data_IF_539390631133
#
_entry.id   IF_539390631133
#
_cell.length_a   1.000
_cell.length_b   1.000
_cell.length_c   1.000
_cell.angle_alpha   90.00
_cell.angle_beta   90.00
_cell.angle_gamma   90.00
#
_symmetry.space_group_name_H-M   'P 1'
#
loop_
_entity.id
_entity.type
_entity.pdbx_description
1 polymer ?
#
# COMPACT_ATOMS: atom_id res chain seq x y z
N UNK A 1 -24.27 21.38 16.96
CA UNK A 1 -24.27 20.21 16.26
C UNK A 1 -24.03 20.32 15.19
N UNK A 2 -22.71 19.60 14.45
CA UNK A 2 -22.78 19.56 12.89
C UNK A 2 -22.73 18.21 12.58
N UNK A 3 -24.08 18.10 12.01
CA UNK A 3 -24.33 16.75 11.15
C UNK A 3 -23.21 16.06 10.08
N UNK A 4 -22.42 17.41 9.58
CA UNK A 4 -21.80 17.04 8.65
C UNK A 4 -20.34 16.06 8.86
N UNK A 5 -20.29 16.11 10.17
CA UNK A 5 -18.82 15.58 10.23
C UNK A 5 -18.42 13.86 10.58
N UNK A 6 -19.54 13.48 11.10
CA UNK A 6 -19.70 12.19 11.05
C UNK A 6 -20.11 11.46 10.14
N UNK A 7 -20.94 12.24 9.28
CA UNK A 7 -21.22 11.63 8.12
C UNK A 7 -20.26 11.32 7.25
N UNK A 8 -19.25 11.94 7.52
CA UNK A 8 -17.78 12.18 6.69
C UNK A 8 -17.30 10.45 6.97
N UNK A 9 -17.30 10.91 8.45
CA UNK A 9 -16.00 9.88 8.90
C UNK A 9 -16.56 8.34 8.78
N UNK A 10 -18.30 8.18 9.00
CA UNK A 10 -18.87 7.02 8.44
C UNK A 10 -18.74 6.62 6.53
N UNK A 11 -18.87 7.22 6.51
CA UNK A 11 -18.41 7.00 4.64
C UNK A 11 -16.72 7.32 4.29
N UNK A 12 -16.32 7.57 4.54
CA UNK A 12 -14.57 7.39 4.98
C UNK A 12 -14.37 6.07 4.68
N UNK A 13 -14.59 4.95 6.34
CA UNK A 13 -14.42 3.64 6.00
C UNK A 13 -15.23 3.25 5.22
N UNK A 14 -16.68 3.26 5.65
CA UNK A 14 -17.66 2.26 5.16
C UNK A 14 -17.74 2.39 3.23
N UNK A 15 -17.22 3.33 2.54
CA UNK A 15 -17.02 3.44 1.08
C UNK A 15 -15.93 2.68 0.62
N UNK A 16 -14.95 2.37 1.79
CA UNK A 16 -13.24 2.25 1.57
C UNK A 16 -13.08 1.19 0.64
N UNK A 17 -12.32 1.64 -0.83
CA UNK A 17 -12.09 0.58 -1.58
C UNK A 17 -10.54 0.38 -1.44
N UNK A 18 -10.50 -1.01 -1.42
CA UNK A 18 -9.18 -1.49 -0.62
C UNK A 18 -8.04 -2.08 -1.94
N UNK A 19 -8.49 -1.14 -3.03
CA UNK A 19 -7.75 -1.35 -4.08
C UNK A 19 -6.09 -1.13 -4.12
N UNK A 20 -5.25 0.46 -3.06
CA UNK A 20 -4.47 0.65 -2.75
C UNK A 20 -3.93 -0.56 -2.10
N UNK A 21 -4.70 -1.02 -1.27
CA UNK A 21 -3.87 -2.43 0.25
C UNK A 21 -3.51 -3.40 -0.91
N UNK A 22 -4.21 -4.14 -1.78
CA UNK A 22 -4.53 -5.06 -3.04
C UNK A 22 -3.26 -4.88 -3.92
N UNK A 23 -3.02 -3.49 -4.48
CA UNK A 23 -2.07 -3.10 -5.45
C UNK A 23 -0.33 -3.23 -3.98
N UNK A 24 -0.32 -2.48 -3.31
CA UNK A 24 0.98 -2.73 -2.11
C UNK A 24 1.02 -4.09 -2.10
N UNK A 25 0.09 -4.68 -1.58
CA UNK A 25 0.57 -6.68 -1.08
C UNK A 25 0.78 -6.66 -2.45
N UNK A 26 -0.07 -7.15 -3.76
CA UNK A 26 0.48 -7.71 -4.77
C UNK A 26 1.87 -7.20 -4.78
N UNK A 27 2.64 -6.25 -5.26
CA UNK A 27 3.63 -5.42 -5.50
C UNK A 27 4.68 -5.77 -4.00
N UNK A 28 4.40 -5.83 -3.19
CA UNK A 28 5.30 -6.35 -1.93
C UNK A 28 5.56 -7.71 -2.31
N UNK A 29 4.85 -8.62 -2.36
CA UNK A 29 5.25 -10.26 -2.78
C UNK A 29 5.80 -10.21 -4.32
N UNK A 30 5.10 -9.03 -5.40
CA UNK A 30 6.76 -9.13 -6.63
C UNK A 30 7.88 -8.62 -6.05
N UNK A 31 8.03 -8.05 -5.40
CA UNK A 31 9.54 -7.70 -4.99
C UNK A 31 10.33 -8.75 -3.90
N UNK A 32 9.84 -9.76 -3.18
CA UNK A 32 9.80 -10.59 -2.07
C UNK A 32 10.14 -11.75 -2.76
N UNK A 33 9.37 -11.90 -4.12
CA UNK A 33 8.86 -13.55 -3.75
C UNK A 33 9.13 -13.91 -5.83
N UNK A 34 9.43 -12.82 -6.50
CA UNK A 34 8.96 -12.54 -7.69
C UNK A 34 10.34 -13.64 -8.12
N UNK A 35 10.48 -14.27 -9.24
CA UNK A 35 11.12 -15.19 -9.76
C UNK A 35 12.05 -14.87 -10.45
N UNK A 36 11.68 -13.19 -11.15
CA UNK A 36 12.83 -12.57 -11.90
C UNK A 36 12.62 -10.94 -11.40
N UNK A 37 13.31 -10.76 -10.62
CA UNK A 37 14.09 -9.78 -9.96
C UNK A 37 14.47 -8.81 -10.47
N UNK A 38 15.82 -9.61 -11.43
CA UNK A 38 17.00 -8.93 -12.07
C UNK A 38 16.71 -9.20 -13.77
N UNK A 39 15.95 -9.21 -14.11
CA UNK A 39 15.05 -9.53 -15.56
C UNK A 39 15.13 -8.22 -16.07
N UNK A 40 15.50 -8.10 -17.67
CA UNK A 40 15.51 -6.79 -17.81
C UNK A 40 13.81 -5.81 -18.54
N UNK A 41 13.05 -7.01 -18.17
CA UNK A 41 11.55 -6.49 -18.52
C UNK A 41 11.21 -6.33 -17.24
N UNK A 42 11.58 -6.71 -16.24
CA UNK A 42 11.11 -6.32 -14.72
C UNK A 42 11.86 -5.02 -14.53
N UNK A 43 12.98 -4.75 -14.92
CA UNK A 43 13.21 -3.28 -14.37
C UNK A 43 13.10 -2.52 -15.13
N UNK A 44 12.46 -2.56 -16.52
CA UNK A 44 11.59 -1.88 -17.36
C UNK A 44 10.28 -1.23 -17.05
N UNK A 45 9.37 -2.03 -16.68
CA UNK A 45 8.17 -2.45 -15.99
C UNK A 45 8.44 -1.57 -14.29
N UNK A 46 9.43 -1.42 -13.03
CA UNK A 46 9.24 -1.10 -12.43
C UNK A 46 9.80 0.43 -12.65
N UNK A 47 10.74 0.67 -13.73
CA UNK A 47 11.06 1.89 -14.06
C UNK A 47 9.73 2.78 -14.79
N UNK A 48 9.04 1.82 -15.42
CA UNK A 48 7.64 2.63 -16.11
C UNK A 48 6.54 2.79 -15.32
N UNK A 49 6.48 2.17 -14.18
CA UNK A 49 5.68 2.59 -13.11
C UNK A 49 6.23 3.84 -12.21
N UNK A 50 7.58 3.99 -11.91
CA UNK A 50 8.25 4.92 -11.46
C UNK A 50 7.88 6.36 -11.94
N UNK A 51 8.38 6.69 -13.42
CA UNK A 51 8.07 7.74 -14.76
C UNK A 51 6.37 7.79 -14.50
N UNK A 52 5.68 6.65 -14.44
CA UNK A 52 3.84 7.35 -14.08
C UNK A 52 3.27 7.90 -12.96
N UNK A 53 4.43 7.49 -11.50
CA UNK A 53 3.88 7.68 -10.33
C UNK A 53 4.54 9.01 -9.48
N UNK A 54 6.03 8.93 -10.61
CA UNK A 54 6.40 10.75 -10.19
C UNK A 54 5.90 11.27 -10.22
N UNK A 55 4.78 12.64 -9.60
CA UNK A 55 4.24 13.79 -9.55
C UNK A 55 5.55 14.68 -10.20
N UNK A 56 7.25 14.43 -9.66
CA UNK A 56 8.33 15.37 -9.93
C UNK A 56 7.82 15.64 -11.50
N UNK A 57 9.18 16.73 -12.01
CA UNK A 57 9.18 17.07 -12.96
C UNK A 57 10.63 17.50 -12.89
N UNK A 58 11.38 17.35 -11.71
CA UNK A 58 12.51 17.45 -11.65
C UNK A 58 13.70 16.16 -12.39
N UNK A 59 14.48 15.83 -13.44
CA UNK A 59 15.36 15.53 -14.23
C UNK A 59 16.04 14.56 -13.15
N UNK A 60 16.52 15.34 -12.05
CA UNK A 60 17.49 14.72 -11.03
C UNK A 60 16.44 13.76 -10.11
N UNK A 61 15.36 14.27 -10.04
CA UNK A 61 14.78 12.77 -9.32
C UNK A 61 14.64 11.66 -9.59
N UNK A 62 14.18 11.55 -11.30
CA UNK A 62 14.09 10.51 -12.05
C UNK A 62 15.23 9.65 -12.26
N UNK A 63 16.42 10.66 -12.38
CA UNK A 63 17.49 9.95 -12.43
C UNK A 63 17.84 9.18 -11.32
N UNK A 64 17.86 10.20 -10.05
CA UNK A 64 18.65 9.14 -8.77
C UNK A 64 17.22 7.97 -8.58
N UNK A 65 16.34 8.13 -8.26
CA UNK A 65 15.18 6.61 -8.25
C UNK A 65 15.20 5.95 -9.46
N UNK A 66 15.36 6.87 -11.03
CA UNK A 66 15.66 5.13 -11.68
C UNK A 66 17.07 4.36 -11.54
N UNK A 67 18.11 4.95 -11.36
CA UNK A 67 19.25 4.31 -10.62
C UNK A 67 18.83 3.52 -9.18
N UNK A 68 17.96 4.02 -8.45
CA UNK A 68 17.71 2.85 -7.42
C UNK A 68 17.23 1.69 -7.68
N UNK A 69 15.77 1.73 -8.32
CA UNK A 69 15.33 0.95 -9.10
C UNK A 69 16.29 -0.21 -10.10
N UNK A 70 17.43 0.45 -10.91
CA UNK A 70 18.09 -0.46 -11.86
C UNK A 70 19.12 -1.21 -10.62
N UNK A 71 19.07 -1.48 -9.52
CA UNK A 71 19.97 -2.02 -8.72
C UNK A 71 21.22 -1.10 -8.14
N UNK A 72 20.66 0.28 -8.17
CA UNK A 72 22.17 1.14 -8.20
C UNK A 72 22.55 1.15 -6.80
N UNK A 73 22.68 0.73 -5.37
CA UNK A 73 23.19 0.74 -4.22
C UNK A 73 24.06 0.01 -3.81
N UNK A 74 24.85 -0.46 -4.64
CA UNK A 74 26.56 -0.56 -3.88
C UNK A 74 27.03 0.03 -2.75
N UNK A 75 27.40 -0.50 -1.97
CA UNK A 75 27.86 -0.10 -0.76
C UNK A 75 29.18 0.54 -0.38
N UNK A 76 29.68 0.53 -1.43
CA UNK A 76 31.29 1.31 -1.95
C UNK A 76 31.06 2.05 -3.36
N UNK A 77 30.07 2.24 -4.16
CA UNK A 77 30.37 3.52 -5.26
C UNK A 77 30.18 4.81 -4.84
N UNK A 78 30.82 5.74 -4.98
CA UNK A 78 30.57 7.38 -4.75
C UNK A 78 28.97 8.20 -5.25
N UNK A 79 29.14 6.78 -6.86
CA UNK A 79 27.51 7.84 -7.39
C UNK A 79 26.49 6.74 -6.17
N UNK A 80 26.43 6.17 -5.79
CA UNK A 80 25.67 5.28 -4.63
C UNK A 80 25.82 6.44 -2.99
N UNK A 81 26.56 6.91 -3.15
CA UNK A 81 26.89 7.65 -1.65
C UNK A 81 26.20 8.69 -2.17
N UNK A 82 26.10 9.33 -3.37
CA UNK A 82 25.93 10.97 -4.10
C UNK A 82 24.03 10.71 -4.06
N UNK A 83 24.02 9.36 -4.93
CA UNK A 83 22.40 9.47 -4.75
C UNK A 83 21.51 9.48 -3.52
N UNK A 84 22.22 8.54 -2.65
CA UNK A 84 22.00 8.41 -1.48
C UNK A 84 21.54 9.70 -0.45
N UNK A 85 22.86 10.41 -0.39
CA UNK A 85 22.52 11.87 0.02
C UNK A 85 21.68 12.77 -0.81
N UNK A 86 21.83 12.92 -2.06
CA UNK A 86 20.63 13.58 -2.80
C UNK A 86 19.07 12.93 -2.60
N UNK A 87 18.90 11.94 -2.56
CA UNK A 87 17.55 11.14 -1.83
C UNK A 87 17.51 11.55 -0.64
N UNK A 88 18.11 11.19 0.63
CA UNK A 88 17.90 12.37 2.07
C UNK A 88 17.46 13.14 1.90
N UNK A 89 18.52 14.23 1.12
CA UNK A 89 18.20 16.00 0.86
C UNK A 89 16.82 16.50 0.78
N UNK A 90 16.35 15.41 -0.07
CA UNK A 90 15.04 15.14 -0.99
C UNK A 90 13.94 14.94 -0.05
N UNK A 91 14.13 14.00 1.31
CA UNK A 91 13.07 13.06 1.64
C UNK A 91 12.28 12.49 1.06
N UNK A 92 13.10 11.79 -0.19
CA UNK A 92 12.70 10.40 -1.13
C UNK A 92 13.32 8.94 -0.45
N UNK A 93 13.07 9.39 0.91
CA UNK A 93 13.06 7.60 1.78
C UNK A 93 12.42 6.61 0.84
N UNK A 94 13.30 5.56 0.86
CA UNK A 94 12.35 4.25 0.48
C UNK A 94 11.22 3.92 0.35
N UNK A 95 10.30 4.09 1.58
CA UNK A 95 8.81 4.16 1.45
C UNK A 95 8.00 5.44 0.01
N UNK A 96 9.31 6.12 0.27
CA UNK A 96 8.49 6.89 -0.63
C UNK A 96 8.67 6.50 -2.09
N UNK A 97 9.45 5.79 -2.97
CA UNK A 97 9.86 4.95 -3.86
C UNK A 97 8.79 3.89 -4.15
N UNK A 98 8.36 3.20 -3.04
CA UNK A 98 7.66 1.94 -3.26
C UNK A 98 5.76 2.45 -3.01
N UNK A 99 5.91 3.51 -2.37
CA UNK A 99 4.61 3.83 -2.30
C UNK A 99 4.68 4.69 -3.83
N UNK A 100 5.14 5.32 -4.11
CA UNK A 100 5.07 5.62 -5.88
C UNK A 100 4.69 5.31 -7.10
N UNK A 101 5.39 3.64 -6.50
CA UNK A 101 5.05 2.58 -7.98
C UNK A 101 4.07 2.22 -7.66
N UNK A 102 3.91 1.48 -6.08
CA UNK A 102 2.48 1.09 -5.69
C UNK A 102 1.05 2.07 -6.02
N UNK A 103 1.45 3.45 -6.04
CA UNK A 103 0.13 4.04 -6.46
C UNK A 103 0.68 3.89 -7.78
N UNK A 104 1.35 3.96 -8.56
CA UNK A 104 0.84 4.00 -9.97
C UNK A 104 0.91 2.39 -10.55
N UNK A 105 1.14 1.38 -9.91
CA UNK A 105 0.79 -0.33 -10.17
C UNK A 105 -0.76 -0.09 -9.87
N UNK A 106 -1.63 0.60 -9.01
CA UNK A 106 -2.98 0.60 -8.51
C UNK A 106 -3.84 1.14 -9.37
N UNK A 107 -2.99 2.36 -10.33
CA UNK A 107 -3.64 3.00 -11.19
C UNK A 107 -3.40 2.01 -12.39
N UNK A 108 -2.24 1.73 -12.67
CA UNK A 108 -2.30 0.61 -14.45
C UNK A 108 -3.16 -0.69 -13.61
N UNK A 109 -3.99 -1.03 -12.57
CA UNK A 109 -4.16 -2.29 -12.07
C UNK A 109 -5.92 -1.84 -12.72
N UNK A 110 -6.41 -0.66 -12.55
CA UNK A 110 -7.48 -0.30 -12.56
C UNK A 110 -7.75 -0.05 -14.32
N UNK A 111 -6.77 0.76 -14.99
CA UNK A 111 -7.20 1.25 -16.17
C UNK A 111 -6.34 -0.04 -17.69
N UNK A 112 -5.44 -0.17 -16.98
CA UNK A 112 -5.01 -1.43 -18.21
C UNK A 112 -5.80 -2.54 -18.83
N UNK A 113 -6.96 -2.97 -18.09
CA UNK A 113 -7.76 -3.89 -18.99
C UNK A 113 -8.77 -2.81 -19.93
N UNK A 114 -8.50 -1.70 -20.25
CA UNK A 114 -9.64 -0.56 -20.83
C UNK A 114 -8.50 0.69 -21.14
N UNK A 115 -7.24 0.35 -21.19
CA UNK A 115 -5.93 1.16 -22.46
C UNK A 115 -6.23 0.71 -23.74
N UNK A 116 -5.52 1.93 -24.27
CA UNK A 116 -5.52 1.51 -25.25
C UNK A 116 -3.92 1.33 -26.20
N UNK A 117 -3.58 2.19 -24.78
CA UNK A 117 -1.97 2.26 -25.41
C UNK A 117 -1.00 0.93 -25.14
N UNK A 118 -0.65 0.27 -26.36
CA UNK A 118 0.36 -1.19 -26.36
C UNK A 118 1.53 -0.90 -25.19
N UNK A 119 1.85 -0.01 -24.67
CA UNK A 119 3.20 0.13 -23.67
C UNK A 119 2.44 -0.41 -22.27
N UNK A 120 1.44 0.54 -21.78
CA UNK A 120 0.65 0.21 -20.91
C UNK A 120 0.20 -1.14 -20.52
N UNK A 121 -0.62 -1.96 -21.42
CA UNK A 121 -1.08 -2.67 -21.72
C UNK A 121 -0.11 -3.86 -21.38
N UNK A 122 1.03 -4.16 -22.19
CA UNK A 122 2.40 -4.86 -22.08
C UNK A 122 2.79 -4.76 -20.48
N UNK A 123 2.76 -3.89 -19.52
CA UNK A 123 3.35 -3.47 -18.63
C UNK A 123 2.17 -4.02 -17.61
N UNK A 124 0.78 -4.04 -18.00
CA UNK A 124 -0.56 -4.88 -17.56
C UNK A 124 -0.01 -5.94 -17.54
N UNK A 125 -0.37 -6.45 -18.39
CA UNK A 125 -0.05 -8.08 -18.54
C UNK A 125 1.12 -8.23 -17.80
N UNK A 126 2.53 -7.80 -18.34
CA UNK A 126 3.68 -8.55 -17.52
C UNK A 126 3.38 -8.50 -15.94
N UNK A 127 3.10 -7.30 -15.33
CA UNK A 127 2.75 -7.38 -13.71
C UNK A 127 1.48 -7.88 -13.37
N UNK A 128 0.51 -8.67 -14.35
CA UNK A 128 -0.70 -9.38 -13.50
C UNK A 128 -0.29 -10.75 -13.41
N UNK A 129 0.86 -11.05 -14.42
CA UNK A 129 1.92 -12.41 -14.32
C UNK A 129 2.45 -12.50 -13.22
N UNK A 130 3.04 -11.59 -12.94
CA UNK A 130 4.38 -12.06 -12.46
C UNK A 130 3.79 -11.73 -11.16
N UNK A 131 2.68 -10.68 -10.25
CA UNK A 131 2.43 -10.86 -9.65
C UNK A 131 1.52 -12.27 -8.72
N UNK A 132 0.77 -12.59 -9.83
CA UNK A 132 0.03 -14.05 -9.48
C UNK A 132 1.22 -15.28 -9.20
N UNK A 133 2.27 -15.40 -10.14
CA UNK A 133 3.29 -16.14 -9.46
C UNK A 133 4.17 -16.05 -8.37
N UNK A 134 4.09 -14.17 -8.10
CA UNK A 134 4.97 -14.07 -6.96
C UNK A 134 4.04 -14.38 -5.86
N UNK A 135 2.57 -14.30 -6.01
CA UNK A 135 1.77 -14.60 -4.88
C UNK A 135 1.75 -16.29 -4.83
N UNK A 136 1.32 -16.84 -5.48
CA UNK A 136 1.24 -18.21 -5.80
C UNK A 136 2.69 -18.84 -4.52
N UNK A 137 3.89 -18.58 -4.88
CA UNK A 137 4.99 -18.77 -4.03
C UNK A 137 5.11 -17.85 -2.71
N UNK A 138 4.74 -16.86 -2.62
CA UNK A 138 4.59 -16.36 -1.18
C UNK A 138 4.18 -17.04 -0.57
N UNK A 139 2.56 -17.42 -0.83
CA UNK A 139 1.50 -18.26 -0.20
C UNK A 139 2.57 -19.90 -0.01
N UNK A 140 3.28 -20.27 -0.79
CA UNK A 140 3.25 -21.53 -0.44
C UNK A 140 4.76 -21.61 0.38
N UNK A 141 5.17 -20.86 0.52
CA UNK A 141 6.40 -20.59 1.84
C UNK A 141 6.03 -19.92 3.38
N UNK A 142 4.93 -18.69 3.00
CA UNK A 142 4.85 -18.22 4.01
C UNK A 142 3.26 -18.22 4.59
N UNK A 143 2.44 -18.98 3.60
CA UNK A 143 0.89 -19.40 4.10
C UNK A 143 0.08 -17.59 3.91
N UNK A 144 -1.27 -17.94 4.56
CA UNK A 144 -1.46 -17.20 4.12
C UNK A 144 -1.79 -15.64 5.75
N UNK A 145 -0.94 -16.78 6.64
CA UNK A 145 -0.85 -15.56 8.03
C UNK A 145 -0.25 -14.01 7.53
N UNK A 146 1.17 -14.63 6.58
CA UNK A 146 1.53 -13.11 6.11
C UNK A 146 0.90 -11.76 5.76
N UNK A 147 0.03 -12.35 4.49
CA UNK A 147 -0.69 -11.49 3.97
C UNK A 147 -1.45 -11.26 4.89
N UNK A 148 -2.23 -11.57 6.27
CA UNK A 148 -3.39 -11.21 6.90
C UNK A 148 -2.15 -10.25 7.92
N UNK A 149 -0.64 -10.69 8.14
CA UNK A 149 0.04 -9.59 9.37
C UNK A 149 0.48 -8.18 8.09
N UNK A 150 1.13 -8.65 7.25
CA UNK A 150 0.89 -7.33 6.78
C UNK A 150 0.39 -6.12 6.62
N UNK A 151 -1.00 -7.11 6.17
CA UNK A 151 -2.61 -6.27 5.96
C UNK A 151 -2.86 -5.65 7.40
N UNK A 152 -2.50 -5.95 8.89
CA UNK A 152 -3.00 -5.89 9.83
C UNK A 152 -2.20 -4.48 9.91
N UNK A 153 -0.86 -4.47 9.72
CA UNK A 153 0.39 -3.25 9.76
C UNK A 153 -0.76 -2.01 9.06
N UNK A 154 -1.02 -2.35 7.84
CA UNK A 154 -1.52 -1.33 7.43
C UNK A 154 -2.88 -0.98 7.66
N UNK A 155 -3.47 -1.80 7.91
CA UNK A 155 -4.48 -1.10 8.33
C UNK A 155 -4.56 -0.25 9.92
N UNK A 156 -3.73 -0.81 10.95
CA UNK A 156 -3.01 0.10 11.65
C UNK A 156 -3.00 1.37 11.00
N UNK A 157 -1.74 1.36 10.09
CA UNK A 157 -1.41 2.65 9.87
C UNK A 157 -2.40 3.47 9.09
N UNK A 158 -3.80 3.12 8.48
CA UNK A 158 -4.84 3.97 7.97
C UNK A 158 -5.66 4.72 9.19
N UNK A 159 -5.24 3.86 10.34
CA UNK A 159 -6.10 4.74 11.39
C UNK A 159 -4.87 6.11 11.77
N UNK A 160 -4.04 5.89 11.55
CA UNK A 160 -2.60 6.49 12.11
C UNK A 160 -3.19 7.80 10.87
N UNK A 161 -2.95 7.95 9.60
CA UNK A 161 -3.26 8.66 8.75
C UNK A 161 -3.97 9.82 8.46
N UNK A 162 -5.17 8.98 9.52
CA UNK A 162 -6.81 9.64 9.80
C UNK A 162 -7.33 9.60 11.12
N UNK A 163 -6.21 9.69 11.96
CA UNK A 163 -6.23 10.48 13.47
C UNK A 163 -6.41 11.64 13.88
N UNK A 164 -6.10 12.13 13.47
CA UNK A 164 -6.40 14.10 13.64
C UNK A 164 -7.94 13.94 12.96
N UNK A 165 -8.55 13.31 12.07
CA UNK A 165 -9.09 13.39 11.48
C UNK A 165 -10.83 12.73 12.47
N UNK A 166 -10.32 11.72 12.80
CA UNK A 166 -11.21 11.02 13.55
C UNK A 166 -11.36 11.28 15.20
N UNK A 167 -10.66 12.04 15.66
CA UNK A 167 -10.32 12.69 16.91
C UNK A 167 -11.00 14.14 17.15
N UNK A 168 -11.09 14.47 16.19
CA UNK A 168 -11.86 16.34 16.45
C UNK A 168 -12.95 16.29 17.40
N UNK A 169 -13.81 14.76 17.55
CA UNK A 169 -15.30 15.12 18.01
C UNK A 169 -15.33 14.04 18.75
N UNK A 170 -15.61 13.37 20.00
CA UNK A 170 -16.08 12.46 20.94
C UNK A 170 -16.87 11.68 19.67
N UNK A 171 -18.22 12.04 18.76
CA UNK A 171 -18.87 11.59 17.88
C UNK A 171 -18.15 10.76 16.51
N UNK A 172 -17.11 11.79 16.17
CA UNK A 172 -16.15 11.19 15.11
C UNK A 172 -15.46 9.75 15.50
N UNK A 173 -14.67 9.81 17.07
CA UNK A 173 -14.04 9.11 17.14
C UNK A 173 -15.53 7.80 17.50
N UNK A 174 -16.35 7.95 17.80
CA UNK A 174 -17.24 6.67 18.35
C UNK A 174 -17.67 5.89 16.89
N UNK A 175 -18.36 6.97 15.77
CA UNK A 175 -18.55 6.66 14.20
C UNK A 175 -17.25 6.21 13.73
N UNK A 176 -16.14 6.56 13.96
CA UNK A 176 -14.86 5.85 13.65
C UNK A 176 -14.76 4.08 14.25
N UNK A 177 -14.95 3.64 15.47
CA UNK A 177 -15.23 2.54 15.93
C UNK A 177 -16.17 1.97 15.32
N UNK A 178 -17.57 2.26 15.25
CA UNK A 178 -18.22 1.54 14.95
C UNK A 178 -18.80 1.00 13.37
N UNK A 179 -18.21 2.36 12.40
CA UNK A 179 -17.41 1.90 11.13
C UNK A 179 -16.64 0.76 11.15
N UNK A 180 -15.32 1.03 11.71
CA UNK A 180 -14.39 -0.43 11.38
C UNK A 180 -14.78 -1.29 12.19
N UNK A 181 -15.36 -1.63 12.90
CA UNK A 181 -15.80 -2.69 13.72
C UNK A 181 -17.08 -3.39 12.46
N UNK A 182 -17.77 -2.76 12.08
CA UNK A 182 -19.04 -3.51 10.57
C UNK A 182 -18.12 -3.28 10.00
N UNK A 183 -17.19 -2.67 9.19
CA UNK A 183 -16.18 -3.67 8.27
C UNK A 183 -15.30 -4.78 8.24
N UNK A 184 -15.01 -4.75 10.20
CA UNK A 184 -14.51 -5.95 9.96
C UNK A 184 -15.24 -6.74 10.40
N UNK A 185 -17.01 -7.28 10.86
CA UNK A 185 -17.66 -8.08 10.88
C UNK A 185 -18.15 -8.21 9.17
N UNK A 186 -18.24 -7.49 8.34
CA UNK A 186 -18.36 -7.97 7.02
C UNK A 186 -17.35 -8.71 6.98
N UNK A 187 -15.86 -8.17 6.67
CA UNK A 187 -15.17 -9.06 6.04
C UNK A 187 -14.66 -10.37 6.74
N UNK A 188 -15.41 -11.03 7.91
CA UNK A 188 -15.41 -12.01 8.36
C UNK A 188 -16.44 -12.77 8.03
N UNK A 189 -17.63 -12.63 7.79
CA UNK A 189 -18.98 -13.03 7.17
C UNK A 189 -18.92 -13.30 5.67
N UNK A 190 -18.15 -12.58 4.81
CA UNK A 190 -18.62 -12.54 3.12
C UNK A 190 -17.54 -13.77 2.90
N UNK A 191 -18.52 -14.55 1.92
CA UNK A 191 -17.66 -15.74 1.82
C UNK A 191 -17.61 -14.68 0.21
N UNK A 192 -15.62 -15.26 0.25
CA UNK A 192 -15.04 -14.87 -0.91
C UNK A 192 -14.31 -15.80 -1.15
N UNK A 193 -14.45 -16.22 -2.59
CA UNK A 193 -13.79 -17.36 -3.50
C UNK A 193 -11.81 -17.40 -3.64
N UNK A 194 -11.50 -16.08 -3.24
CA UNK A 194 -10.13 -15.75 -3.03
C UNK A 194 -9.41 -15.15 -1.42
N UNK A 195 -9.19 -16.68 -1.43
CA UNK A 195 -8.38 -16.75 0.34
C UNK A 195 -7.23 -15.38 0.33
N UNK A 196 -6.49 -15.00 -1.06
CA UNK A 196 -5.63 -14.51 -0.67
C UNK A 196 -6.43 -12.81 -0.24
N UNK A 197 -7.27 -12.09 -1.03
CA UNK A 197 -8.29 -11.13 -0.75
C UNK A 197 -8.93 -11.27 0.75
N UNK A 198 -9.30 -12.12 1.31
CA UNK A 198 -10.08 -12.82 2.21
C UNK A 198 -9.50 -12.22 3.68
N UNK A 199 -7.63 -13.28 3.45
CA UNK A 199 -6.87 -12.85 4.66
C UNK A 199 -6.75 -11.60 4.78
N UNK A 200 -6.21 -11.01 3.34
CA UNK A 200 -5.87 -9.35 3.48
C UNK A 200 -6.67 -8.32 4.00
N UNK A 201 -8.05 -8.17 3.70
CA UNK A 201 -9.18 -7.45 3.84
C UNK A 201 -9.38 -8.12 5.71
N UNK A 202 -9.33 -9.40 5.78
CA UNK A 202 -9.63 -9.27 7.34
C UNK A 202 -8.52 -8.93 8.42
N UNK A 203 -7.41 -8.93 7.66
CA UNK A 203 -6.19 -8.91 8.43
C UNK A 203 -5.99 -7.04 8.81
N UNK A 204 -6.41 -6.40 7.51
CA UNK A 204 -6.92 -4.78 7.48
C UNK A 204 -7.78 -4.28 8.30
N UNK A 205 -8.96 -4.71 8.33
CA UNK A 205 -10.10 -4.11 9.22
C UNK A 205 -9.90 -4.90 10.94
N UNK A 206 -8.94 -6.04 10.45
CA UNK A 206 -8.40 -6.10 12.10
C UNK A 206 -7.47 -5.68 12.73
N UNK A 207 -6.60 -4.99 12.24
CA UNK A 207 -4.86 -4.13 12.38
C UNK A 207 -6.08 -2.57 12.64
N UNK A 208 -6.81 -2.47 11.99
CA UNK A 208 -7.75 -1.19 11.90
C UNK A 208 -8.49 -0.76 13.56
N UNK A 209 -9.05 -2.32 13.60
CA UNK A 209 -9.68 -1.98 14.84
C UNK A 209 -9.19 -1.99 16.12
N UNK A 210 -7.39 -2.76 16.45
CA UNK A 210 -7.08 -3.13 17.03
C UNK A 210 -6.26 -1.91 17.13
N UNK A 211 -5.80 -0.73 16.46
CA UNK A 211 -5.32 0.21 16.63
C UNK A 211 -6.18 1.74 17.41
N UNK A 212 -7.59 1.42 16.99
CA UNK A 212 -8.20 2.10 17.76
C UNK A 212 -8.80 1.88 18.97
N UNK A 213 -8.64 0.59 19.16
CA UNK A 213 -8.69 0.18 20.38
C UNK A 213 -7.14 0.26 21.35
N UNK A 214 -6.26 0.62 20.91
CA UNK A 214 -5.27 0.89 21.25
C UNK A 214 -5.32 2.22 22.12
N UNK A 215 -5.29 3.19 21.04
CA UNK A 215 -5.24 4.51 21.45
C UNK A 215 -6.69 5.19 22.28
N UNK A 216 -7.48 3.66 22.25
CA UNK A 216 -8.42 3.94 23.68
C UNK A 216 -7.67 4.10 25.00
N UNK A 217 -7.36 3.15 24.76
CA UNK A 217 -6.52 2.51 26.17
C UNK A 217 -5.41 3.42 26.65
N UNK A 218 -4.57 3.99 25.66
CA UNK A 218 -3.87 5.46 25.68
C UNK A 218 -4.34 6.68 26.37
N UNK A 219 -5.22 7.05 25.92
CA UNK A 219 -6.37 8.39 26.01
C UNK A 219 -7.00 7.97 27.79
N UNK A 220 -7.35 6.82 28.25
CA UNK A 220 -7.81 6.65 29.63
C UNK A 220 -6.67 6.19 30.52
N UNK A 221 -5.16 5.91 29.85
CA UNK A 221 -4.34 6.24 30.97
C UNK A 221 -3.84 7.20 31.18
N UNK A 222 -3.69 8.32 30.33
CA UNK A 222 -3.14 9.78 30.52
C UNK A 222 -4.48 10.62 31.40
N UNK A 223 -5.60 10.00 31.84
CA UNK A 223 -6.34 10.76 32.62
C UNK A 223 -6.50 10.23 33.99
N UNK A 224 -6.13 9.10 34.42
CA UNK A 224 -5.56 9.17 36.15
C UNK A 224 -4.21 9.37 36.15
#
# INVERSE_FOLDING_TARGET
MNFTDYSKVFRLFWNMKLHSLFAQLALRYLLTWGLETNSLSHRITLTYLLYKGLESNSLFDRLALTYVVNGGLEKNSVLSRLVLAYLVNRDLKPNFLFDTIARAFMHLLKRGPKTRNLVEKMAFMYLLKRCDEAVHKGLSVRGFADVFDLARVEGSNLIDQNLQRISQTPMAWETAKIAVACRSIEALHQEKTDDFRYNAELGYWTGALERLRQLEKEENSESD
#
